data_IF_171824035823
#
_entry.id   IF_171824035823
#
_cell.length_a   1.000
_cell.length_b   1.000
_cell.length_c   1.000
_cell.angle_alpha   90.00
_cell.angle_beta   90.00
_cell.angle_gamma   90.00
#
_symmetry.space_group_name_H-M   'P 1'
#
loop_
_entity.id
_entity.type
_entity.pdbx_description
1 polymer ?
#
# COMPACT_ATOMS: atom_id res chain seq x y z
N UNK A 1 20.12 45.95 -7.28
CA UNK A 1 20.15 44.21 -7.52
C UNK A 1 18.87 44.45 -8.26
N UNK A 2 18.71 43.71 -9.51
CA UNK A 2 17.15 44.18 -9.93
C UNK A 2 16.39 43.20 -9.32
N UNK A 3 15.09 43.62 -9.82
CA UNK A 3 13.54 43.24 -8.95
C UNK A 3 13.45 42.07 -9.99
N UNK A 4 13.82 41.89 -11.00
CA UNK A 4 13.66 40.82 -12.03
C UNK A 4 14.08 39.33 -11.13
N UNK A 5 15.52 39.45 -10.76
CA UNK A 5 16.29 38.73 -10.06
C UNK A 5 15.77 37.88 -8.95
N UNK A 6 15.16 38.20 -8.23
CA UNK A 6 14.46 37.95 -7.48
C UNK A 6 12.89 37.22 -7.10
N UNK A 7 12.06 37.57 -8.11
CA UNK A 7 10.96 36.78 -8.59
C UNK A 7 11.54 35.58 -9.55
N UNK A 8 12.54 35.48 -10.47
CA UNK A 8 12.74 34.09 -10.64
C UNK A 8 13.34 33.24 -9.49
N UNK A 9 14.19 33.47 -8.83
CA UNK A 9 14.22 32.76 -7.82
C UNK A 9 13.76 32.41 -6.94
N UNK A 10 12.49 33.31 -6.31
CA UNK A 10 11.53 32.74 -5.56
C UNK A 10 10.45 32.01 -6.46
N UNK A 11 10.49 31.81 -7.97
CA UNK A 11 9.34 30.97 -8.49
C UNK A 11 10.56 29.83 -8.65
N UNK A 12 11.23 29.76 -8.84
CA UNK A 12 12.48 28.18 -8.92
C UNK A 12 12.74 27.96 -7.20
N UNK A 13 12.11 28.57 -6.17
CA UNK A 13 12.15 27.55 -4.57
C UNK A 13 10.44 27.27 -4.65
N UNK A 14 9.66 28.09 -4.86
CA UNK A 14 8.52 27.52 -4.94
C UNK A 14 7.80 26.36 -5.52
N UNK A 15 8.73 26.31 -7.09
CA UNK A 15 8.50 25.03 -8.21
C UNK A 15 9.25 23.87 -7.15
N UNK A 16 10.03 23.89 -6.69
CA UNK A 16 11.57 22.79 -5.74
C UNK A 16 9.97 22.45 -4.52
N UNK A 17 9.41 23.50 -3.96
CA UNK A 17 9.03 23.46 -2.43
C UNK A 17 7.48 22.47 -2.79
N UNK A 18 6.35 23.00 -4.00
CA UNK A 18 5.53 22.38 -4.58
C UNK A 18 6.07 20.89 -4.91
N UNK A 19 6.92 20.32 -5.97
CA UNK A 19 7.45 18.91 -5.69
C UNK A 19 7.31 18.45 -5.13
N UNK A 20 8.74 18.96 -3.68
CA UNK A 20 8.97 17.87 -2.41
C UNK A 20 7.34 17.38 -1.50
N UNK A 21 6.76 18.38 -1.81
CA UNK A 21 5.08 17.98 -1.23
C UNK A 21 4.69 17.18 -1.71
N UNK A 22 4.72 17.13 -2.87
CA UNK A 22 4.35 16.06 -3.73
C UNK A 22 4.56 14.83 -3.94
N UNK A 23 6.04 14.88 -3.87
CA UNK A 23 6.93 13.82 -3.75
C UNK A 23 6.61 12.96 -2.21
N UNK A 24 6.85 13.87 -0.97
CA UNK A 24 5.79 13.49 0.69
C UNK A 24 4.55 12.97 0.35
N UNK A 25 3.96 13.22 -0.14
CA UNK A 25 2.34 13.11 -0.38
C UNK A 25 2.63 11.20 -0.83
N UNK A 26 3.30 11.24 -2.00
CA UNK A 26 3.27 10.05 -2.79
C UNK A 26 4.42 8.93 -2.00
N UNK A 27 5.06 9.09 -1.18
CA UNK A 27 6.14 8.16 -0.43
C UNK A 27 5.23 8.20 0.51
N UNK A 28 4.50 8.91 0.95
CA UNK A 28 3.75 8.88 2.63
C UNK A 28 3.39 7.33 2.49
N UNK A 29 2.01 6.94 1.60
CA UNK A 29 1.98 5.65 1.31
C UNK A 29 2.67 4.73 1.59
N UNK A 30 3.28 5.11 0.70
CA UNK A 30 4.50 3.44 0.84
C UNK A 30 4.96 3.02 2.54
N UNK A 31 5.46 4.44 2.59
CA UNK A 31 6.27 4.28 4.24
C UNK A 31 4.81 3.59 5.20
N UNK A 32 3.66 4.17 5.11
CA UNK A 32 2.70 3.62 5.98
C UNK A 32 2.49 2.27 6.08
N UNK A 33 2.31 1.53 4.24
CA UNK A 33 2.13 0.30 4.14
C UNK A 33 3.38 -0.44 4.83
N UNK A 34 4.67 -0.02 4.85
CA UNK A 34 6.16 -0.91 5.05
C UNK A 34 5.87 -0.65 6.51
N UNK A 35 5.71 0.09 7.31
CA UNK A 35 5.46 0.10 8.78
C UNK A 35 4.42 -1.02 9.11
N UNK A 36 3.22 -0.66 8.67
CA UNK A 36 1.84 -1.45 9.07
C UNK A 36 2.35 -2.85 9.04
N UNK A 37 2.85 -3.86 7.49
CA UNK A 37 3.38 -4.52 7.13
C UNK A 37 4.27 -5.23 8.04
N UNK A 38 5.80 -4.72 8.49
CA UNK A 38 6.35 -4.43 9.53
C UNK A 38 5.87 -4.92 10.98
N UNK A 39 4.80 -4.11 11.71
CA UNK A 39 4.08 -4.42 12.83
C UNK A 39 3.57 -5.79 12.83
N UNK A 40 2.42 -5.85 11.90
CA UNK A 40 1.80 -7.33 11.75
C UNK A 40 2.28 -8.39 11.08
N UNK A 41 3.45 -8.50 10.51
CA UNK A 41 4.39 -9.63 9.81
C UNK A 41 4.38 -10.53 10.76
N UNK A 42 4.85 -10.41 12.10
CA UNK A 42 4.54 -11.31 12.96
C UNK A 42 3.47 -11.83 14.03
N UNK A 43 2.05 -11.41 13.42
CA UNK A 43 0.94 -11.81 13.60
C UNK A 43 0.32 -12.53 13.12
N UNK A 44 0.22 -12.45 11.79
CA UNK A 44 0.20 -13.02 10.47
C UNK A 44 0.76 -14.37 10.38
N UNK A 45 0.69 -15.39 10.88
CA UNK A 45 1.08 -16.83 10.79
C UNK A 45 1.08 -17.42 9.87
N UNK A 46 -0.06 -17.71 9.01
CA UNK A 46 -0.09 -17.81 7.67
C UNK A 46 -0.39 -17.18 6.42
N UNK A 47 0.13 -16.39 6.32
CA UNK A 47 0.19 -14.83 5.53
C UNK A 47 -0.59 -15.58 3.85
N UNK A 48 0.10 -16.86 3.81
CA UNK A 48 -0.11 -17.99 2.36
C UNK A 48 -1.89 -18.56 2.40
N UNK A 49 -2.23 -18.39 3.59
CA UNK A 49 -3.51 -19.19 3.63
C UNK A 49 -4.59 -17.91 3.30
N UNK A 50 -3.94 -16.38 4.04
CA UNK A 50 -4.96 -15.36 3.51
C UNK A 50 -4.85 -14.82 2.09
N UNK A 51 -3.70 -15.38 1.38
CA UNK A 51 -3.14 -14.92 0.18
C UNK A 51 -3.68 -16.26 -0.78
N UNK A 52 -4.20 -17.08 -0.59
CA UNK A 52 -4.20 -18.55 -1.12
C UNK A 52 -5.22 -18.19 -2.20
N UNK A 53 -4.62 -18.70 -3.37
CA UNK A 53 -5.23 -18.82 -4.51
C UNK A 53 -4.99 -20.44 -5.25
N UNK A 54 -5.84 -21.16 -5.74
CA UNK A 54 -5.43 -22.47 -5.99
C UNK A 54 -4.51 -22.03 -7.61
N UNK A 55 -3.22 -22.68 -7.23
CA UNK A 55 -2.62 -22.79 -8.00
C UNK A 55 -1.49 -21.65 -8.87
N UNK A 56 -1.36 -20.85 -7.23
CA UNK A 56 -0.65 -19.34 -7.77
C UNK A 56 0.43 -19.24 -6.41
N UNK A 57 1.83 -19.53 -6.45
CA UNK A 57 2.72 -18.79 -5.59
C UNK A 57 2.51 -16.95 -5.44
N UNK A 58 2.79 -17.08 -3.74
CA UNK A 58 2.65 -15.74 -3.77
C UNK A 58 4.18 -15.42 -3.76
N UNK A 59 4.32 -14.21 -4.85
CA UNK A 59 5.72 -13.75 -4.37
C UNK A 59 6.17 -13.02 -3.38
N UNK A 60 5.14 -11.55 -2.99
CA UNK A 60 5.32 -10.88 -1.75
C UNK A 60 3.99 -10.47 -1.51
N UNK A 61 3.58 -9.48 -0.34
CA UNK A 61 2.60 -9.45 0.02
C UNK A 61 2.57 -7.83 0.69
N UNK A 62 2.10 -6.93 0.76
CA UNK A 62 1.95 -5.96 1.66
C UNK A 62 0.96 -5.43 2.61
N UNK A 63 0.81 -5.18 3.50
CA UNK A 63 -0.74 -4.66 4.40
C UNK A 63 -0.61 -2.94 4.05
N UNK A 64 -1.85 -2.58 2.98
CA UNK A 64 -2.27 -1.24 2.93
C UNK A 64 -2.92 -0.49 3.80
N UNK A 65 -3.91 -1.24 4.75
CA UNK A 65 -4.69 -0.46 5.63
C UNK A 65 -4.64 -1.48 6.77
N UNK A 66 -5.34 -0.66 8.39
CA UNK A 66 -5.60 -1.54 8.80
C UNK A 66 -6.55 -0.55 9.96
N UNK A 67 -7.54 -1.17 10.14
CA UNK A 67 -8.83 -0.40 10.89
C UNK A 67 -8.74 -1.04 12.02
N UNK A 68 -8.44 -0.09 13.01
CA UNK A 68 -8.22 -0.31 14.70
C UNK A 68 -9.63 -1.06 15.08
N UNK A 69 -10.74 -0.37 14.79
CA UNK A 69 -12.50 -0.33 15.69
C UNK A 69 -12.77 -2.06 14.79
N UNK A 70 -12.53 -2.29 13.91
CA UNK A 70 -13.13 -3.53 13.04
C UNK A 70 -11.83 -4.58 13.39
N UNK A 71 -10.81 -4.25 13.82
CA UNK A 71 -9.54 -4.75 13.62
C UNK A 71 -9.33 -6.07 12.40
N UNK A 72 -9.66 -4.95 11.49
CA UNK A 72 -9.76 -5.96 10.18
C UNK A 72 -8.44 -5.10 9.20
N UNK A 73 -7.73 -6.00 8.74
CA UNK A 73 -6.68 -5.83 7.63
C UNK A 73 -6.87 -6.08 6.47
N UNK A 74 -6.44 -4.56 5.61
CA UNK A 74 -6.30 -4.81 3.87
C UNK A 74 -4.98 -5.40 3.69
N UNK A 75 -4.94 -6.01 2.92
CA UNK A 75 -3.42 -6.75 2.66
C UNK A 75 -3.62 -6.88 0.98
N UNK A 76 -2.60 -6.34 0.46
CA UNK A 76 -2.40 -6.26 -1.04
C UNK A 76 -1.44 -8.02 -1.56
N UNK A 77 -2.24 -8.92 -2.11
CA UNK A 77 -1.02 -10.05 -2.31
C UNK A 77 -0.60 -10.18 -3.73
N UNK A 78 0.52 -10.23 -3.85
CA UNK A 78 0.96 -10.35 -5.33
C UNK A 78 1.90 -11.65 -5.84
N UNK A 79 1.34 -12.26 -6.81
CA UNK A 79 1.98 -13.20 -7.17
C UNK A 79 2.76 -13.24 -8.13
N UNK A 80 3.56 -14.68 -8.30
CA UNK A 80 4.45 -14.61 -10.07
C UNK A 80 3.76 -14.36 -11.10
N UNK A 81 4.99 -14.31 -11.66
CA UNK A 81 4.02 -14.04 -13.29
C UNK A 81 3.08 -14.44 -14.19
N UNK A 82 1.87 -13.96 -14.66
CA UNK A 82 1.28 -14.56 -15.72
C UNK A 82 -0.40 -14.27 -14.36
N UNK A 83 -0.46 -14.15 -13.55
CA UNK A 83 -1.43 -14.20 -12.41
C UNK A 83 -1.98 -12.77 -12.35
N UNK A 84 -3.54 -12.23 -11.90
CA UNK A 84 -3.63 -11.31 -11.16
C UNK A 84 -3.36 -11.07 -10.23
N UNK A 85 -2.90 -9.61 -9.31
CA UNK A 85 -2.90 -9.81 -8.17
C UNK A 85 -3.98 -9.61 -6.83
N UNK A 86 -4.22 -9.68 -5.92
CA UNK A 86 -5.14 -9.47 -5.07
C UNK A 86 -5.36 -8.47 -4.14
N UNK A 87 -6.19 -8.06 -3.68
CA UNK A 87 -6.25 -7.39 -2.33
C UNK A 87 -7.45 -8.24 -1.35
N UNK A 88 -6.56 -9.00 -0.35
CA UNK A 88 -7.52 -9.54 0.87
C UNK A 88 -8.05 -8.45 1.72
N UNK A 89 -8.83 -8.64 2.44
CA UNK A 89 -10.05 -7.82 3.89
C UNK A 89 -9.71 -9.57 4.70
N UNK A 90 -9.58 -9.02 5.56
CA UNK A 90 -9.08 -9.95 6.70
C UNK A 90 -9.43 -9.36 8.46
N UNK A 91 -10.11 -10.67 8.71
CA UNK A 91 -10.91 -9.67 10.32
C UNK A 91 -10.03 -10.54 11.35
N UNK A 92 -9.68 -10.28 12.46
CA UNK A 92 -9.22 -11.16 13.57
C UNK A 92 -10.30 -11.83 14.37
N UNK A 93 -10.52 -12.76 14.61
CA UNK A 93 -11.44 -13.91 14.86
C UNK A 93 -10.58 -14.39 16.23
N UNK A 94 -11.04 -14.38 17.30
CA UNK A 94 -10.44 -14.29 18.48
C UNK A 94 -8.48 -13.58 18.87
N UNK A 95 -7.58 -15.00 17.91
CA UNK A 95 -5.80 -14.63 17.90
C UNK A 95 -5.27 -14.89 16.34
N UNK A 96 -6.86 -14.95 15.94
CA UNK A 96 -6.56 -15.28 14.09
C UNK A 96 -6.83 -14.44 13.45
N UNK A 97 -5.73 -14.14 12.16
CA UNK A 97 -6.59 -13.06 10.91
C UNK A 97 -7.45 -14.39 10.09
N UNK A 98 -8.40 -13.91 9.97
CA UNK A 98 -9.02 -14.80 8.86
C UNK A 98 -9.97 -13.84 7.64
N UNK A 99 -9.83 -14.79 6.27
CA UNK A 99 -10.13 -14.08 5.09
C UNK A 99 -11.39 -14.33 4.91
N UNK A 100 -12.12 -12.82 4.79
CA UNK A 100 -13.64 -12.45 5.26
C UNK A 100 -13.91 -11.83 3.67
N UNK A 101 -13.16 -11.06 2.73
CA UNK A 101 -13.09 -10.66 1.32
C UNK A 101 -12.06 -11.26 0.47
N UNK A 102 -11.98 -11.44 -1.03
CA UNK A 102 -11.18 -11.14 -1.92
C UNK A 102 -11.24 -10.39 -3.11
N UNK A 103 -10.89 -9.84 -3.52
CA UNK A 103 -10.57 -8.53 -4.41
C UNK A 103 -9.93 -8.82 -5.61
N UNK A 104 -10.50 -9.58 -6.97
CA UNK A 104 -9.08 -9.73 -7.54
C UNK A 104 -9.22 -7.99 -8.42
N UNK A 105 -7.86 -7.95 -8.50
CA UNK A 105 -6.99 -7.01 -9.17
C UNK A 105 -6.59 -7.61 -10.76
N UNK A 106 -7.59 -6.26 -11.92
CA UNK A 106 -6.88 -7.00 -13.24
C UNK A 106 -5.52 -6.68 -13.26
N UNK A 107 -4.65 -6.63 -12.65
CA UNK A 107 -3.00 -6.44 -12.60
C UNK A 107 -2.34 -7.55 -12.71
N UNK A 108 -0.66 -7.54 -13.46
CA UNK A 108 -0.98 -9.07 -13.39
C UNK A 108 1.10 -8.72 -12.55
N UNK A 109 1.48 -9.27 -11.52
CA UNK A 109 3.19 -8.69 -11.36
C UNK A 109 3.56 -7.80 -10.68
N UNK A 110 2.75 -7.06 -10.68
CA UNK A 110 3.55 -5.76 -9.92
C UNK A 110 2.83 -5.05 -8.78
N UNK A 111 3.76 -4.74 -7.95
CA UNK A 111 2.72 -4.01 -6.81
C UNK A 111 1.66 -2.42 -7.18
N UNK A 112 0.45 -2.83 -7.31
CA UNK A 112 -0.57 -1.54 -7.49
C UNK A 112 -0.58 -0.57 -6.38
N UNK A 113 0.14 0.52 -6.02
CA UNK A 113 -0.25 1.58 -5.70
C UNK A 113 0.31 2.91 -6.60
N UNK A 114 -0.96 3.64 -6.36
CA UNK A 114 -1.11 4.67 -5.16
C UNK A 114 -2.22 5.09 -4.91
N UNK A 115 -2.71 5.42 -4.07
CA UNK A 115 -3.81 6.08 -3.44
C UNK A 115 -5.12 5.86 -3.76
N UNK A 116 -5.99 4.98 -2.98
CA UNK A 116 -7.43 5.21 -2.72
C UNK A 116 -7.63 6.46 -1.73
N UNK A 117 -8.13 7.42 -2.54
CA UNK A 117 -8.62 8.41 -2.19
C UNK A 117 -10.06 7.37 -1.64
N UNK A 118 -10.11 8.22 -0.35
CA UNK A 118 -11.65 7.27 0.36
C UNK A 118 -12.35 8.08 0.10
N UNK A 119 -13.25 7.47 -0.64
CA UNK A 119 -15.07 7.85 -1.07
C UNK A 119 -15.33 7.83 0.13
#
# INVERSE_FOLDING_TARGET
>A
MSPQKHSQYFKIFFLWFSIAIICIFLFSSYIKSEVLTNIYASQIHSINTLCQRKNSDLKYYKIISYEKRRRELIIQCVYQEGLYNSEVIANMIGDKWEQVRVNKLNEKGGLYWPIYIGY
#
